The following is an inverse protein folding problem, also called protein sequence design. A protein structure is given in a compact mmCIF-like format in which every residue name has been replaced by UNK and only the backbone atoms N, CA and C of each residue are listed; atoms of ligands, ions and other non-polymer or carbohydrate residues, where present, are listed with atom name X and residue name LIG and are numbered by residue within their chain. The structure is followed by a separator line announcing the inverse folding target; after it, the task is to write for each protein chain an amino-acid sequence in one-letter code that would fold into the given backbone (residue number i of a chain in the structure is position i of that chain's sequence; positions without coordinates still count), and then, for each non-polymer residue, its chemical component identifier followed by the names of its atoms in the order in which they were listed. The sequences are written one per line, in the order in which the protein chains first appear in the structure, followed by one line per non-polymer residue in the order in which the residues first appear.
data_IF_660078984705
#
_entry.id   IF_660078984705
#
_cell.length_a   1.000
_cell.length_b   1.000
_cell.length_c   1.000
_cell.angle_alpha   90.00
_cell.angle_beta   90.00
_cell.angle_gamma   90.00
#
_symmetry.space_group_name_H-M   'P 1'
#
loop_
_entity.id
_entity.type
_entity.pdbx_description
1 polymer ?
#
# COMPACT_ATOMS: atom_id res chain seq x y z
N UNK A 1 13.62 6.24 -5.47
CA UNK A 1 12.08 6.02 -6.28
C UNK A 1 11.35 6.90 -6.10
N UNK A 2 10.84 7.57 -7.74
CA UNK A 2 9.87 8.69 -7.46
C UNK A 2 8.20 8.02 -6.71
N UNK A 3 7.15 9.13 -6.49
CA UNK A 3 6.22 8.17 -6.39
C UNK A 3 5.08 7.52 -6.95
N UNK A 4 5.67 8.06 -8.85
CA UNK A 4 5.73 7.51 -9.78
C UNK A 4 5.87 6.17 -10.09
N UNK A 5 7.18 5.89 -10.03
CA UNK A 5 7.92 4.74 -9.47
C UNK A 5 7.64 3.87 -8.65
N UNK A 6 7.08 3.98 -7.35
CA UNK A 6 6.22 3.20 -6.59
C UNK A 6 4.69 2.59 -6.87
N UNK A 7 4.35 3.94 -7.30
CA UNK A 7 3.29 3.39 -7.57
C UNK A 7 3.25 2.25 -9.12
N UNK A 8 3.92 2.49 -9.93
CA UNK A 8 3.91 1.28 -10.96
C UNK A 8 4.43 -0.12 -10.51
N UNK A 9 5.23 0.27 -9.89
CA UNK A 9 5.85 -1.09 -9.08
C UNK A 9 4.70 -1.57 -8.36
N UNK A 10 3.93 -1.08 -7.45
CA UNK A 10 2.74 -1.83 -6.52
C UNK A 10 1.73 -2.40 -7.39
N UNK A 11 1.52 -1.92 -8.66
CA UNK A 11 0.46 -2.36 -9.74
C UNK A 11 0.89 -3.37 -10.57
N UNK A 12 2.22 -3.28 -10.48
CA UNK A 12 2.70 -4.37 -11.53
C UNK A 12 3.21 -5.57 -10.68
N UNK A 13 3.74 -5.43 -9.01
CA UNK A 13 3.20 -6.49 -8.37
C UNK A 13 2.27 -7.41 -8.10
N UNK A 14 1.23 -6.56 -8.04
CA UNK A 14 -0.30 -6.90 -7.79
C UNK A 14 -0.60 -7.84 -8.83
N UNK A 15 -0.30 -7.54 -10.33
CA UNK A 15 -1.12 -8.01 -11.38
C UNK A 15 -0.12 -9.56 -11.54
N UNK A 16 0.96 -9.18 -10.89
CA UNK A 16 1.68 -10.75 -10.89
C UNK A 16 1.26 -11.68 -10.18
N UNK A 17 1.31 -10.89 -8.76
CA UNK A 17 0.80 -11.99 -7.53
C UNK A 17 -0.66 -12.06 -7.31
N UNK A 18 -2.02 -12.07 -8.16
CA UNK A 18 -3.29 -11.68 -8.51
C UNK A 18 -3.58 -12.14 -7.02
N UNK A 19 -3.42 -13.81 -6.56
CA UNK A 19 -4.36 -14.24 -5.62
C UNK A 19 -3.86 -13.92 -4.30
N UNK A 20 -2.92 -13.15 -4.38
CA UNK A 20 -2.63 -12.47 -2.45
C UNK A 20 -3.19 -11.21 -2.11
N UNK A 21 -3.51 -10.57 -3.49
CA UNK A 21 -4.38 -9.71 -3.22
C UNK A 21 -5.79 -9.18 -3.64
N UNK A 22 -6.23 -10.19 -4.75
CA UNK A 22 -7.76 -9.96 -5.16
C UNK A 22 -8.39 -10.30 -3.96
N UNK A 23 -8.51 -11.49 -2.91
CA UNK A 23 -9.35 -11.46 -2.27
C UNK A 23 -9.86 -10.36 -1.37
N UNK A 24 -9.01 -9.17 -1.18
CA UNK A 24 -9.21 -8.16 -0.31
C UNK A 24 -10.09 -6.96 -0.78
N UNK A 25 -10.36 -7.24 -2.30
CA UNK A 25 -10.74 -6.21 -3.27
C UNK A 25 -12.51 -6.15 -3.78
N UNK A 26 -13.31 -5.53 -2.93
CA UNK A 26 -14.54 -5.32 -3.41
C UNK A 26 -15.07 -4.40 -3.64
N UNK A 27 -15.59 -4.40 -4.71
CA UNK A 27 -16.88 -3.50 -5.17
C UNK A 27 -17.71 -2.66 -4.18
N UNK A 28 -18.59 -1.93 -4.84
CA UNK A 28 -19.51 -0.87 -4.16
C UNK A 28 -20.45 -1.86 -3.66
N UNK A 29 -20.92 -2.99 -3.95
CA UNK A 29 -21.81 -3.80 -3.30
C UNK A 29 -21.18 -4.84 -2.45
N UNK A 30 -20.25 -4.92 -2.18
CA UNK A 30 -19.45 -5.82 -1.24
C UNK A 30 -19.16 -6.89 -1.98
N UNK A 31 -19.27 -6.89 -3.05
CA UNK A 31 -18.81 -8.21 -3.88
C UNK A 31 -17.38 -8.18 -4.20
N UNK A 32 -16.51 -9.42 -4.33
CA UNK A 32 -15.15 -9.31 -4.82
C UNK A 32 -15.09 -8.51 -6.57
N UNK A 33 -14.35 -7.86 -6.42
CA UNK A 33 -14.11 -7.36 -7.85
C UNK A 33 -14.36 -8.91 -8.89
N UNK A 34 -14.45 -8.39 -10.06
CA UNK A 34 -14.45 -9.44 -11.36
C UNK A 34 -12.74 -9.25 -11.32
N UNK A 35 -12.27 -10.20 -12.41
CA UNK A 35 -10.77 -9.69 -12.83
C UNK A 35 -10.65 -8.54 -13.99
N UNK A 36 -11.78 -7.91 -14.92
CA UNK A 36 -11.97 -6.51 -15.68
C UNK A 36 -11.37 -5.78 -14.46
N UNK A 37 -12.36 -5.82 -13.26
CA UNK A 37 -11.77 -4.36 -12.29
C UNK A 37 -11.15 -4.86 -11.55
N UNK A 38 -10.54 -5.62 -11.39
CA UNK A 38 -8.74 -5.89 -10.96
C UNK A 38 -7.72 -5.38 -11.57
N UNK A 39 -8.01 -5.08 -12.99
CA UNK A 39 -7.22 -5.19 -13.76
C UNK A 39 -7.27 -3.45 -13.81
N UNK A 40 -8.13 -2.86 -13.85
CA UNK A 40 -8.62 -1.24 -13.71
C UNK A 40 -8.17 -0.79 -12.62
N UNK A 41 -8.41 -1.46 -11.49
CA UNK A 41 -8.14 -0.62 -9.79
C UNK A 41 -6.47 -0.78 -10.15
N UNK A 42 -5.50 -1.90 -10.72
CA UNK A 42 -4.12 -1.64 -10.76
C UNK A 42 -3.51 -0.76 -12.03
N UNK A 43 -4.47 -0.16 -12.72
CA UNK A 43 -4.47 1.23 -13.70
C UNK A 43 -4.57 1.95 -13.09
N UNK A 44 -5.36 1.99 -12.24
CA UNK A 44 -5.52 3.25 -11.35
C UNK A 44 -4.76 3.41 -10.35
N UNK A 45 -4.44 2.45 -9.67
CA UNK A 45 -3.32 2.44 -8.93
C UNK A 45 -1.64 3.11 -9.44
N UNK A 46 -2.15 2.83 -10.50
CA UNK A 46 -0.40 2.90 -11.59
C UNK A 46 -0.52 4.46 -12.37
N UNK A 47 -1.89 4.86 -13.04
CA UNK A 47 -1.63 6.22 -13.74
C UNK A 47 -2.71 7.03 -13.12
N UNK A 48 -2.99 7.17 -12.11
CA UNK A 48 -4.11 7.85 -11.23
C UNK A 48 -3.61 8.72 -9.98
N UNK A 49 -4.54 9.60 -9.47
CA UNK A 49 -4.52 10.31 -7.71
C UNK A 49 -4.98 9.09 -6.51
N UNK A 50 -5.75 7.51 -7.34
CA UNK A 50 -6.27 6.69 -6.05
C UNK A 50 -5.55 6.74 -5.04
N UNK A 51 -5.83 6.97 -3.69
CA UNK A 51 -5.22 6.59 -2.81
C UNK A 51 -4.64 5.18 -2.19
N UNK A 52 -3.58 5.07 -1.81
CA UNK A 52 -3.58 3.81 -1.72
C UNK A 52 -3.28 3.49 -0.53
N UNK A 53 -3.83 2.34 0.48
CA UNK A 53 -3.84 1.76 1.63
C UNK A 53 -2.76 0.66 1.63
N UNK A 54 -2.89 0.08 2.66
CA UNK A 54 -2.41 -1.90 2.96
C UNK A 54 -2.08 -2.43 1.49
N UNK A 55 -2.86 -2.67 1.10
CA UNK A 55 -2.15 -3.80 -0.37
C UNK A 55 -1.18 -2.93 -1.01
N UNK A 56 -1.63 -1.43 -1.29
CA UNK A 56 -0.27 -1.37 -2.29
C UNK A 56 1.04 -1.10 -1.03
N UNK A 57 0.68 -0.81 0.14
CA UNK A 57 1.95 -1.25 0.69
C UNK A 57 2.68 -2.30 0.82
N UNK A 58 1.39 -3.31 1.27
CA UNK A 58 2.30 -4.79 1.00
C UNK A 58 3.00 -5.19 -0.33
N UNK A 59 2.11 -4.75 -1.50
CA UNK A 59 2.91 -4.51 -3.18
C UNK A 59 4.14 -4.49 -3.05
N UNK A 60 4.06 -2.49 -2.41
CA UNK A 60 5.43 -2.07 -2.46
C UNK A 60 6.51 -3.09 -1.41
N UNK A 61 6.57 -3.27 -0.52
CA UNK A 61 7.50 -3.83 0.57
C UNK A 61 8.11 -5.21 -0.18
N UNK A 62 6.88 -6.35 -0.83
CA UNK A 62 7.02 -7.11 -1.64
C UNK A 62 7.85 -7.13 -2.65
N UNK A 63 7.65 -6.54 -3.24
CA UNK A 63 8.17 -6.45 -4.54
C UNK A 63 9.25 -5.42 -4.54
N UNK A 64 10.01 -4.81 -3.80
CA UNK A 64 11.14 -3.93 -2.99
C UNK A 64 11.86 -4.82 -1.87
N UNK A 65 11.20 -5.82 -1.51
CA UNK A 65 11.80 -6.47 -0.23
C UNK A 65 12.16 -5.30 1.09
N UNK A 66 11.85 -4.69 1.42
CA UNK A 66 11.79 -3.80 2.42
C UNK A 66 10.74 -3.98 3.39
N UNK A 67 11.33 -4.07 5.01
CA UNK A 67 10.30 -4.07 5.82
C UNK A 67 9.71 -2.96 5.98
N UNK A 68 8.45 -2.40 6.06
CA UNK A 68 7.27 -1.52 6.39
C UNK A 68 6.61 -1.82 7.88
N UNK A 69 7.25 -0.75 8.51
CA UNK A 69 5.82 -0.65 9.88
C UNK A 69 5.20 0.56 9.32
N UNK A 70 4.32 0.39 9.47
CA UNK A 70 3.10 1.83 9.90
C UNK A 70 2.77 2.02 11.25
N UNK A 71 2.86 3.29 11.72
CA UNK A 71 2.13 4.04 13.25
C UNK A 71 1.30 3.92 13.04
N UNK A 72 -0.15 4.16 13.56
CA UNK A 72 -0.86 5.03 13.11
C UNK A 72 -1.54 5.01 15.26
N UNK A 73 -2.33 6.43 15.27
CA UNK A 73 -2.75 6.63 16.41
C UNK A 73 -3.93 5.54 17.30
N UNK A 74 -4.25 4.69 17.05
CA UNK A 74 -5.43 3.83 18.28
C UNK A 74 -5.07 2.77 18.29
N UNK A 75 -4.39 2.16 17.43
CA UNK A 75 -3.66 0.77 17.58
C UNK A 75 -2.57 0.11 17.35
N UNK A 76 -2.18 -0.92 17.69
CA UNK A 76 -0.78 -1.40 17.20
C UNK A 76 -0.12 -1.13 15.86
N UNK A 77 1.13 -0.99 15.55
CA UNK A 77 1.65 -0.76 14.24
C UNK A 77 1.71 -1.80 13.88
N UNK A 78 1.28 -2.01 11.88
CA UNK A 78 1.05 -2.60 11.24
C UNK A 78 2.25 -2.98 10.48
N UNK A 79 2.76 -4.27 10.90
CA UNK A 79 4.15 -5.15 10.19
C UNK A 79 4.28 -5.38 9.12
N UNK A 80 4.72 -5.07 8.03
CA UNK A 80 4.69 -5.74 6.47
C UNK A 80 5.93 -5.95 6.22
N UNK A 81 6.57 -7.47 5.74
CA UNK A 81 7.78 -8.12 5.26
C UNK A 81 8.23 -7.94 6.02
N UNK A 82 8.28 -8.48 7.49
CA UNK A 82 9.41 -8.34 8.69
C UNK A 82 10.46 -9.96 8.49
N UNK A 83 10.28 -10.22 7.58
CA UNK A 83 11.20 -11.66 6.92
C UNK A 83 12.44 -11.25 5.84
N UNK A 84 12.29 -9.79 5.31
CA UNK A 84 12.94 -9.34 5.19
C UNK A 84 14.46 -9.08 5.77
N UNK A 85 15.87 -9.01 5.11
CA UNK A 85 16.54 -8.29 5.98
C UNK A 85 17.28 -7.27 5.93
N UNK A 86 16.38 -6.00 4.73
CA UNK A 86 16.89 -4.89 5.01
C UNK A 86 16.46 -4.28 6.12
N UNK A 87 16.86 -2.76 6.15
CA UNK A 87 16.38 -1.79 7.29
C UNK A 87 15.06 -1.37 6.95
N UNK A 88 14.14 -1.89 8.23
CA UNK A 88 13.09 -1.45 8.24
C UNK A 88 12.76 -0.03 8.12
N UNK A 89 11.90 0.55 6.95
CA UNK A 89 11.30 1.92 6.86
C UNK A 89 10.17 2.05 7.74
N UNK A 90 9.56 3.25 7.87
CA UNK A 90 8.75 3.64 8.95
C UNK A 90 7.60 5.00 8.36
N UNK A 91 6.69 4.55 8.32
CA UNK A 91 5.69 5.49 7.92
C UNK A 91 4.42 5.42 8.93
N UNK A 92 3.81 6.88 8.73
CA UNK A 92 2.97 7.41 9.95
C UNK A 92 1.67 7.41 9.01
N UNK A 93 0.50 6.90 9.57
CA UNK A 93 -0.91 6.71 9.05
C UNK A 93 -2.06 7.74 10.37
N UNK A 94 -2.69 8.41 9.49
CA UNK A 94 -3.66 10.04 9.67
C UNK A 94 -4.38 9.89 9.46
N UNK A 95 -5.50 9.39 10.00
CA UNK A 95 -6.79 9.17 9.97
C UNK A 95 -7.67 10.61 9.51
N UNK A 96 -7.31 11.45 10.48
CA UNK A 96 -8.05 13.43 10.92
C UNK A 96 -7.39 14.36 10.82
N UNK A 97 -6.02 14.48 10.41
CA UNK A 97 -5.09 15.41 10.34
C UNK A 97 -5.23 16.13 9.63
N UNK A 98 -5.24 17.46 9.65
CA UNK A 98 -5.38 18.42 9.07
C UNK A 98 -6.80 18.96 8.07
N UNK A 99 -8.04 17.87 8.85
CA UNK A 99 -9.09 17.59 8.11
C UNK A 99 -8.75 17.45 6.23
N UNK A 100 -8.13 16.97 6.35
CA UNK A 100 -7.92 16.18 4.97
C UNK A 100 -8.00 14.66 4.67
N UNK A 101 -8.42 13.99 6.06
CA UNK A 101 -8.78 12.64 5.76
C UNK A 101 -7.57 11.96 6.06
N UNK A 102 -7.33 10.40 5.62
CA UNK A 102 -6.58 9.47 5.65
C UNK A 102 -5.11 9.96 4.67
N UNK A 103 -4.23 9.94 5.88
CA UNK A 103 -2.59 10.34 5.41
C UNK A 103 -1.33 9.51 5.58
N UNK A 104 -0.53 9.39 4.44
CA UNK A 104 0.66 8.68 4.66
C UNK A 104 1.82 9.88 4.81
N UNK A 105 2.70 10.04 6.18
CA UNK A 105 3.78 10.36 6.06
C UNK A 105 5.40 9.61 6.05
N UNK A 106 6.44 9.90 5.84
CA UNK A 106 7.87 9.09 5.96
C UNK A 106 8.09 9.45 7.64
N UNK A 107 8.95 8.32 8.22
CA UNK A 107 9.25 9.06 9.46
C UNK A 107 10.79 8.45 8.70
N UNK A 108 11.32 9.69 9.48
CA UNK A 108 13.33 9.39 9.74
C UNK A 108 13.32 9.70 11.06
N UNK A 109 14.76 8.52 11.47
CA UNK A 109 15.27 8.69 12.50
C UNK A 109 15.71 10.43 13.06
N UNK A 110 15.47 10.51 14.48
CA UNK A 110 16.18 11.53 14.43
C UNK A 110 17.88 11.57 14.36
N UNK A 111 18.47 12.80 14.25
CA UNK A 111 19.78 12.34 14.18
C UNK A 111 20.43 12.97 15.56
#
# INVERSE_FOLDING_TARGET
YSYKDLRRIAADYMRNHYDDFYPFLLNSNGELYSEDEYQRYCDDVEFTALWGGQLETQAISQALEYPITIIQAESAPIEIGNDFDKDKLFISYHLHSFGLGEHYNSLVKKA
#
